data_IF_091987599068
#
_entry.id   IF_091987599068
#
_cell.length_a   1.000
_cell.length_b   1.000
_cell.length_c   1.000
_cell.angle_alpha   90.00
_cell.angle_beta   90.00
_cell.angle_gamma   90.00
#
_symmetry.space_group_name_H-M   'P 1'
#
loop_
_entity.id
_entity.type
_entity.pdbx_description
1 polymer ?
#
# COMPACT_ATOMS: atom_id res chain seq x y z
N UNK A 1 -5.68 -8.37 0.67
CA UNK A 1 -5.42 -8.05 2.24
C UNK A 1 -6.34 -6.53 2.86
N UNK A 2 -7.25 -7.66 3.25
CA UNK A 2 -8.45 -6.58 3.57
C UNK A 2 -8.45 -6.38 5.21
N UNK A 3 -7.62 -7.15 5.92
CA UNK A 3 -7.90 -6.93 7.79
C UNK A 3 -6.71 -7.62 7.91
N UNK A 4 -6.59 -7.02 9.47
CA UNK A 4 -5.36 -7.65 10.06
C UNK A 4 -5.52 -8.96 10.16
N UNK A 5 -6.25 -9.81 10.38
CA UNK A 5 -6.59 -11.00 10.52
C UNK A 5 -5.80 -12.01 8.99
N UNK A 6 -6.58 -11.44 7.82
CA UNK A 6 -5.85 -11.95 6.50
C UNK A 6 -4.07 -11.62 6.59
N UNK A 7 -3.75 -10.69 7.34
CA UNK A 7 -2.64 -9.91 7.01
C UNK A 7 -1.25 -11.31 8.15
N UNK A 8 -2.25 -11.67 9.29
CA UNK A 8 -1.61 -12.53 9.89
C UNK A 8 -1.53 -14.04 9.36
N UNK A 9 -2.96 -14.25 8.94
CA UNK A 9 -2.53 -15.88 8.14
C UNK A 9 -1.65 -15.76 7.18
N UNK A 10 -1.33 -14.68 6.05
CA UNK A 10 -0.63 -14.70 5.08
C UNK A 10 0.93 -14.95 5.52
N UNK A 11 1.14 -13.84 6.88
CA UNK A 11 2.46 -13.88 7.33
C UNK A 11 2.79 -15.86 8.17
N UNK A 12 1.69 -16.34 8.76
CA UNK A 12 1.55 -17.62 9.18
C UNK A 12 1.94 -18.91 8.11
N UNK A 13 1.14 -18.78 6.68
CA UNK A 13 1.70 -19.32 5.96
C UNK A 13 2.36 -19.05 5.08
N UNK A 14 3.09 -17.96 4.98
CA UNK A 14 4.62 -17.65 4.84
C UNK A 14 5.37 -18.18 5.44
N UNK A 15 5.88 -18.46 6.36
CA UNK A 15 6.69 -18.64 7.37
C UNK A 15 6.65 -20.03 7.65
N UNK A 16 5.60 -20.88 7.26
CA UNK A 16 5.05 -22.24 7.31
C UNK A 16 5.89 -23.09 6.20
N UNK A 17 5.48 -22.03 4.89
CA UNK A 17 6.31 -22.58 3.91
C UNK A 17 7.86 -22.72 3.33
N UNK A 18 7.90 -21.32 4.09
CA UNK A 18 9.03 -21.19 4.30
C UNK A 18 10.06 -22.47 5.30
N UNK A 19 9.60 -22.52 6.75
CA UNK A 19 9.95 -23.59 7.03
C UNK A 19 10.29 -25.05 6.42
N UNK A 20 8.82 -25.34 5.83
CA UNK A 20 8.95 -26.83 5.17
C UNK A 20 9.89 -26.74 3.70
N UNK A 21 10.09 -25.85 3.29
CA UNK A 21 11.15 -25.69 2.18
C UNK A 21 12.97 -25.89 2.52
N UNK A 22 12.54 -24.96 3.79
CA UNK A 22 14.13 -24.81 4.91
C UNK A 22 14.44 -26.54 5.22
N UNK A 23 13.26 -27.30 5.47
CA UNK A 23 13.47 -28.67 6.13
C UNK A 23 13.77 -29.44 5.07
N UNK A 24 13.07 -29.35 4.15
CA UNK A 24 13.50 -30.42 2.48
C UNK A 24 14.55 -29.83 1.91
N UNK A 25 15.48 -29.87 2.26
CA UNK A 25 16.85 -29.41 1.89
C UNK A 25 17.60 -30.42 0.86
N UNK A 26 17.44 -30.27 -0.27
CA UNK A 26 17.41 -31.27 -1.51
C UNK A 26 16.23 -31.43 -2.37
N UNK A 27 15.21 -31.16 -2.51
CA UNK A 27 14.50 -31.08 -3.35
C UNK A 27 14.25 -29.33 -4.12
N UNK A 28 14.58 -29.62 -5.31
CA UNK A 28 15.06 -28.99 -6.24
C UNK A 28 13.70 -27.89 -6.50
N UNK A 29 12.96 -27.70 -5.00
CA UNK A 29 11.92 -26.91 -5.58
C UNK A 29 12.24 -25.20 -5.57
N UNK A 30 11.28 -24.35 -5.74
CA UNK A 30 11.19 -23.00 -5.25
C UNK A 30 10.19 -22.78 -4.86
N UNK A 31 10.15 -21.81 -4.05
CA UNK A 31 8.56 -21.52 -2.92
C UNK A 31 8.18 -20.62 -4.30
N UNK A 32 6.73 -20.60 -4.62
CA UNK A 32 6.25 -19.79 -5.65
C UNK A 32 5.15 -18.42 -5.12
N UNK A 33 5.39 -17.65 -5.17
CA UNK A 33 4.83 -16.80 -4.48
C UNK A 33 3.97 -15.44 -5.85
N UNK A 34 2.42 -15.47 -6.02
CA UNK A 34 1.93 -15.02 -6.68
C UNK A 34 0.90 -13.49 -6.08
N UNK A 35 1.37 -12.50 -6.65
CA UNK A 35 0.72 -10.86 -6.25
C UNK A 35 0.19 -10.81 -7.45
N UNK A 36 -1.19 -10.32 -7.09
CA UNK A 36 -2.25 -9.82 -8.41
C UNK A 36 -2.66 -8.28 -7.90
N UNK A 37 -2.34 -7.33 -8.81
CA UNK A 37 -2.15 -6.16 -8.46
C UNK A 37 -1.01 -5.20 -8.18
N UNK A 38 -0.56 -4.36 -9.21
CA UNK A 38 0.65 -3.57 -9.49
C UNK A 38 0.65 -2.21 -9.14
N UNK A 39 -0.46 -2.32 -7.44
CA UNK A 39 -0.61 -1.15 -7.36
C UNK A 39 0.62 -0.65 -6.05
N UNK A 40 0.38 -0.04 -5.34
CA UNK A 40 1.67 0.16 -4.40
C UNK A 40 1.80 -0.96 -3.59
N UNK A 41 0.87 -1.70 -3.19
CA UNK A 41 0.93 -2.58 -2.14
C UNK A 41 1.48 -3.89 -2.82
N UNK A 42 1.46 -4.18 -3.54
CA UNK A 42 1.61 -5.11 -4.60
C UNK A 42 3.07 -5.13 -4.64
N UNK A 43 3.78 -3.65 -5.68
CA UNK A 43 5.20 -3.42 -5.52
C UNK A 43 5.67 -3.69 -4.34
N UNK A 44 5.36 -2.95 -3.41
CA UNK A 44 6.15 -2.62 -1.77
C UNK A 44 6.37 -4.95 -1.44
N UNK A 45 5.38 -5.42 -1.20
CA UNK A 45 5.06 -6.63 -0.57
C UNK A 45 6.11 -7.49 -1.76
N UNK A 46 6.15 -7.18 -2.91
CA UNK A 46 7.41 -7.87 -4.01
C UNK A 46 8.34 -7.64 -3.19
N UNK A 47 8.99 -6.37 -3.08
CA UNK A 47 10.49 -6.08 -2.91
C UNK A 47 10.69 -6.59 -1.47
N UNK A 48 9.33 -6.51 -0.33
CA UNK A 48 9.84 -6.87 0.85
C UNK A 48 9.94 -8.39 1.47
N UNK A 49 9.37 -9.28 -0.12
CA UNK A 49 9.38 -10.64 0.39
C UNK A 49 10.66 -11.27 0.16
N UNK A 50 11.71 -10.30 -0.39
CA UNK A 50 12.96 -11.28 -0.89
C UNK A 50 14.05 -10.43 -0.13
N UNK A 51 13.51 -9.13 0.93
CA UNK A 51 14.00 -8.77 2.07
C UNK A 51 13.65 -9.60 3.44
N UNK A 52 12.75 -10.57 3.56
CA UNK A 52 11.78 -10.76 4.37
C UNK A 52 13.18 -12.48 4.10
N UNK A 53 13.42 -12.74 3.32
CA UNK A 53 14.01 -14.10 2.90
C UNK A 53 15.89 -13.94 3.53
N UNK A 54 16.18 -12.56 3.32
CA UNK A 54 17.58 -12.48 3.44
C UNK A 54 17.74 -12.34 4.99
N UNK A 55 16.40 -11.63 5.72
CA UNK A 55 16.50 -11.61 7.19
C UNK A 55 16.57 -13.26 7.96
N UNK A 56 15.39 -14.03 7.44
CA UNK A 56 15.15 -15.51 8.23
C UNK A 56 16.79 -15.88 7.74
N UNK A 57 17.38 -15.75 7.03
CA UNK A 57 19.19 -16.11 7.31
C UNK A 57 19.87 -16.12 8.10
N UNK A 58 19.35 -14.84 9.14
CA UNK A 58 20.08 -14.15 10.10
C UNK A 58 19.79 -15.47 11.72
N UNK A 59 18.51 -15.56 11.20
CA UNK A 59 17.49 -16.71 11.99
C UNK A 59 17.79 -18.19 12.08
N UNK A 60 18.88 -18.65 10.76
CA UNK A 60 18.82 -19.74 11.20
C UNK A 60 18.39 -20.70 10.09
N UNK A 61 17.65 -19.99 8.82
CA UNK A 61 17.03 -20.39 7.86
C UNK A 61 18.00 -20.43 6.41
N UNK A 62 19.17 -21.66 6.58
CA UNK A 62 20.58 -21.86 6.03
C UNK A 62 20.17 -21.49 4.62
N UNK A 63 18.83 -22.28 4.12
CA UNK A 63 18.50 -22.48 2.59
C UNK A 63 17.97 -21.88 2.33
N UNK A 64 17.34 -21.18 3.19
CA UNK A 64 16.72 -20.07 2.48
C UNK A 64 17.62 -18.73 1.58
N UNK A 65 17.53 -19.07 0.34
CA UNK A 65 18.13 -18.09 -0.24
C UNK A 65 16.84 -17.23 -1.20
N UNK A 66 17.51 -15.61 -1.63
CA UNK A 66 16.73 -15.42 -2.85
C UNK A 66 16.47 -16.36 -4.00
N UNK A 67 17.03 -17.19 -4.75
CA UNK A 67 17.02 -17.97 -5.53
C UNK A 67 15.88 -18.77 -5.13
N UNK A 68 15.46 -19.24 -3.82
CA UNK A 68 14.57 -20.31 -3.75
C UNK A 68 13.31 -19.67 -3.60
N UNK A 69 13.43 -17.92 -4.04
CA UNK A 69 12.02 -17.82 -3.90
C UNK A 69 11.69 -17.16 -5.16
N UNK A 70 10.60 -17.59 -5.81
CA UNK A 70 10.04 -17.02 -6.97
C UNK A 70 8.73 -16.38 -6.85
N UNK A 71 8.67 -15.24 -7.32
CA UNK A 71 7.85 -13.83 -7.23
C UNK A 71 7.32 -13.54 -8.09
N UNK A 72 6.05 -13.92 -8.65
CA UNK A 72 5.68 -13.14 -10.20
C UNK A 72 4.45 -12.00 -9.35
N UNK A 73 4.74 -10.75 -9.88
CA UNK A 73 3.47 -9.70 -9.79
C UNK A 73 2.86 -9.55 -10.73
N UNK A 74 1.37 -9.70 -11.20
CA UNK A 74 0.24 -9.74 -11.85
C UNK A 74 -0.48 -8.97 -12.19
N UNK A 75 -0.25 -7.83 -12.87
CA UNK A 75 -0.86 -6.70 -12.93
C UNK A 75 -1.74 -6.65 -14.82
N UNK A 76 -2.92 -5.97 -14.25
CA UNK A 76 -4.08 -6.17 -15.49
C UNK A 76 -3.70 -4.71 -16.70
N UNK A 77 -3.16 -3.88 -16.03
CA UNK A 77 -3.03 -2.73 -16.89
C UNK A 77 -1.49 -2.53 -17.84
N UNK A 78 -1.30 -1.93 -18.12
CA UNK A 78 0.23 -1.77 -19.31
C UNK A 78 1.11 -1.54 -18.26
N UNK A 79 1.34 -1.12 -17.29
CA UNK A 79 2.34 -0.87 -16.21
C UNK A 79 2.28 -0.93 -14.71
N UNK A 80 3.03 -1.24 -13.83
CA UNK A 80 2.76 -1.23 -12.35
C UNK A 80 2.72 0.35 -11.89
N UNK A 81 2.22 0.47 -11.06
CA UNK A 81 2.05 1.70 -10.33
C UNK A 81 1.08 2.96 -11.19
N UNK A 82 -0.15 2.34 -11.74
CA UNK A 82 -0.39 3.29 -12.71
C UNK A 82 -0.95 4.68 -12.35
N UNK A 83 -0.90 4.88 -10.99
CA UNK A 83 -1.25 6.17 -10.34
C UNK A 83 -0.09 7.11 -10.65
N UNK A 84 0.90 6.67 -10.77
CA UNK A 84 2.58 7.27 -10.55
C UNK A 84 3.19 7.75 -12.10
N UNK A 85 3.69 9.07 -12.48
CA UNK A 85 4.25 8.71 -13.78
C UNK A 85 5.05 7.93 -14.50
N UNK A 86 4.71 7.13 -15.61
CA UNK A 86 5.39 6.62 -16.52
C UNK A 86 7.04 5.99 -16.02
N UNK A 87 7.30 7.43 -15.90
CA UNK A 87 8.94 7.35 -15.54
C UNK A 87 9.26 6.67 -14.33
N UNK A 88 8.88 6.85 -13.37
CA UNK A 88 9.16 6.25 -11.86
C UNK A 88 7.84 4.90 -11.79
N UNK A 89 6.86 4.46 -12.44
CA UNK A 89 6.89 2.99 -13.27
C UNK A 89 7.68 1.59 -13.48
N UNK A 90 8.36 2.49 -14.75
CA UNK A 90 9.44 2.11 -15.08
C UNK A 90 10.81 1.71 -14.58
N UNK A 91 11.22 3.00 -13.67
CA UNK A 91 11.75 2.96 -12.22
C UNK A 91 11.95 1.78 -11.66
N UNK A 92 10.60 1.53 -11.06
CA UNK A 92 10.09 0.42 -10.11
C UNK A 92 10.37 -1.48 -10.89
N UNK A 93 9.93 -1.23 -11.49
CA UNK A 93 9.65 -2.44 -12.80
C UNK A 93 10.98 -2.78 -12.67
N UNK A 94 12.26 -2.05 -13.30
CA UNK A 94 13.63 -2.36 -13.21
C UNK A 94 14.29 -2.59 -11.77
N UNK A 95 13.72 -2.50 -11.06
CA UNK A 95 14.17 -2.53 -9.58
C UNK A 95 13.34 -3.91 -9.13
N UNK A 96 12.38 -4.00 -9.34
CA UNK A 96 11.97 -5.25 -9.11
C UNK A 96 12.19 -6.88 -10.02
N UNK A 97 12.53 -6.37 -11.21
CA UNK A 97 13.07 -7.45 -12.25
C UNK A 97 14.50 -7.35 -11.58
N UNK A 98 15.32 -6.51 -11.12
CA UNK A 98 16.92 -7.05 -10.49
C UNK A 98 17.11 -8.08 -9.47
N UNK A 99 15.48 -7.71 -8.45
CA UNK A 99 15.76 -8.37 -7.32
C UNK A 99 15.30 -9.85 -8.10
N UNK A 100 14.92 -9.87 -9.24
CA UNK A 100 14.16 -11.47 -9.75
C UNK A 100 12.74 -11.88 -9.35
N UNK A 101 11.45 -10.05 -9.37
CA UNK A 101 10.59 -10.75 -9.72
C UNK A 101 9.81 -10.53 -11.29
N UNK A 102 9.40 -11.43 -11.15
CA UNK A 102 8.95 -11.68 -12.15
C UNK A 102 7.34 -10.64 -12.56
N UNK A 103 7.62 -9.57 -13.40
CA UNK A 103 6.48 -8.31 -13.78
C UNK A 103 6.00 -8.60 -14.98
N UNK A 104 4.21 -9.23 -14.72
CA UNK A 104 3.65 -9.40 -15.43
C UNK A 104 2.56 -8.37 -15.84
N UNK A 105 2.50 -7.75 -16.89
CA UNK A 105 1.91 -6.27 -17.13
C UNK A 105 1.03 -6.95 -17.83
N UNK A 106 -0.20 -5.97 -18.40
CA UNK A 106 -1.50 -6.29 -19.26
C UNK A 106 -1.96 -7.72 -19.14
N UNK A 107 -1.87 -8.59 -17.98
CA UNK A 107 -2.31 -9.95 -17.53
C UNK A 107 -3.33 -10.00 -16.79
N UNK A 108 -4.12 -10.21 -17.14
CA UNK A 108 -5.67 -10.18 -16.24
C UNK A 108 -6.04 -11.76 -16.06
N UNK A 109 -5.74 -11.81 -14.49
CA UNK A 109 -6.30 -13.26 -13.94
C UNK A 109 -7.90 -13.07 -13.73
N UNK A 110 -8.47 -14.22 -14.62
CA UNK A 110 -9.71 -14.62 -14.33
C UNK A 110 -10.42 -15.21 -13.08
N UNK A 111 -9.57 -16.28 -13.27
CA UNK A 111 -10.03 -17.02 -11.37
C UNK A 111 -8.67 -17.70 -10.85
N UNK A 112 -8.57 -18.44 -9.71
CA UNK A 112 -7.70 -18.70 -8.75
C UNK A 112 -7.90 -20.33 -8.56
N UNK A 113 -7.07 -21.19 -8.04
CA UNK A 113 -7.38 -23.00 -7.88
C UNK A 113 -6.18 -23.05 -6.91
N UNK A 114 -5.85 -23.82 -5.74
CA UNK A 114 -5.05 -24.17 -4.95
C UNK A 114 -3.82 -24.18 -5.14
N UNK A 115 -3.63 -24.56 -6.29
CA UNK A 115 -2.03 -24.86 -7.27
C UNK A 115 -1.69 -23.17 -7.70
N UNK A 116 -2.94 -22.04 -8.06
CA UNK A 116 -1.97 -21.04 -8.82
C UNK A 116 -3.57 -19.88 -9.66
N UNK A 117 -2.71 -19.18 -10.67
CA UNK A 117 -3.94 -18.29 -11.07
C UNK A 117 -3.49 -18.38 -12.93
N UNK A 118 -5.21 -18.48 -13.21
CA UNK A 118 -5.45 -18.46 -14.51
C UNK A 118 -5.42 -17.17 -14.93
N UNK A 119 -5.23 -16.87 -16.39
CA UNK A 119 -5.16 -15.28 -16.88
C UNK A 119 -6.14 -15.65 -18.31
N UNK A 120 -6.80 -14.63 -18.42
CA UNK A 120 -7.43 -14.40 -19.82
C UNK A 120 -7.28 -15.23 -20.74
N UNK A 121 -5.93 -15.01 -21.31
CA UNK A 121 -4.84 -15.05 -22.23
C UNK A 121 -4.43 -17.27 -22.08
N UNK A 122 -4.96 -17.43 -21.29
CA UNK A 122 -4.77 -18.76 -21.02
C UNK A 122 -3.53 -19.64 -20.29
N UNK A 123 -2.65 -18.41 -19.86
CA UNK A 123 -1.41 -18.72 -19.11
C UNK A 123 -1.88 -19.14 -17.79
N UNK A 124 -1.04 -20.33 -16.97
CA UNK A 124 -1.58 -20.68 -15.84
C UNK A 124 -0.28 -20.57 -14.93
N UNK A 125 -0.30 -19.52 -13.91
CA UNK A 125 0.64 -18.62 -12.96
C UNK A 125 0.95 -19.85 -11.81
N UNK A 126 1.63 -20.68 -11.80
CA UNK A 126 1.81 -21.62 -10.56
C UNK A 126 2.41 -20.98 -9.00
N UNK A 127 1.50 -21.40 -8.13
CA UNK A 127 2.19 -20.49 -6.81
C UNK A 127 1.50 -21.32 -5.83
N UNK A 128 2.28 -21.54 -4.41
CA UNK A 128 2.37 -22.07 -3.49
C UNK A 128 1.75 -20.95 -2.82
N UNK A 129 1.31 -19.59 -2.59
CA UNK A 129 0.88 -18.62 -2.07
C UNK A 129 0.56 -17.77 -3.10
N UNK A 130 -0.97 -17.12 -2.75
CA UNK A 130 -1.47 -16.10 -3.24
C UNK A 130 -2.02 -14.99 -2.79
N UNK A 131 -1.83 -13.96 -3.03
CA UNK A 131 -1.89 -12.48 -2.35
C UNK A 131 -2.59 -11.47 -3.16
N UNK A 132 -3.87 -11.73 -3.00
CA UNK A 132 -4.89 -10.27 -4.23
C UNK A 132 -4.74 -9.33 -3.35
N UNK A 133 -4.00 -7.79 -3.87
CA UNK A 133 -3.70 -6.57 -3.84
C UNK A 133 -4.22 -5.76 -4.66
N UNK A 134 -5.20 -6.22 -5.48
CA UNK A 134 -5.67 -5.36 -6.50
C UNK A 134 -7.31 -4.75 -6.05
N UNK A 135 -6.88 -3.29 -5.91
CA UNK A 135 -8.60 -2.31 -6.09
C UNK A 135 -9.06 -2.20 -4.69
N UNK A 136 -9.32 -1.72 -3.96
CA UNK A 136 -9.99 -1.03 -2.87
C UNK A 136 -11.82 -1.12 -2.83
N UNK A 137 -11.65 -1.63 -1.58
CA UNK A 137 -13.22 -1.24 -1.53
C UNK A 137 -13.65 -1.50 0.21
N UNK A 138 -14.69 -0.30 0.29
CA UNK A 138 -14.94 -0.22 1.58
C UNK A 138 -15.97 -1.45 1.70
N UNK A 139 -16.00 -1.40 3.38
CA UNK A 139 -16.60 -2.99 3.62
C UNK A 139 -18.12 -3.37 3.75
N UNK A 140 -18.44 -4.20 3.08
CA UNK A 140 -20.32 -4.67 2.72
C UNK A 140 -20.92 -4.08 3.73
N UNK A 141 -20.95 -3.48 5.37
CA UNK A 141 -21.35 -2.92 5.98
C UNK A 141 -21.95 -1.42 5.67
N UNK A 142 -20.96 -1.25 4.98
CA UNK A 142 -21.26 0.55 4.55
C UNK A 142 -22.67 0.79 3.83
N UNK A 143 -22.86 -0.47 3.35
CA UNK A 143 -24.40 -0.44 2.64
C UNK A 143 -25.27 0.02 3.13
N UNK A 144 -25.43 -0.84 4.10
CA UNK A 144 -26.35 -0.36 5.17
C UNK A 144 -26.75 0.32 5.98
N UNK A 145 -25.77 1.14 6.22
CA UNK A 145 -25.98 2.27 7.14
C UNK A 145 -26.59 3.56 6.72
N UNK A 146 -28.04 3.41 7.00
CA UNK A 146 -29.12 4.29 7.95
C UNK A 146 -29.51 4.95 6.35
N UNK A 147 -29.30 3.63 5.34
CA UNK A 147 -29.86 4.35 3.86
C UNK A 147 -28.46 5.40 3.23
N UNK A 148 -27.54 5.77 3.52
CA UNK A 148 -26.86 6.36 3.12
C UNK A 148 -26.56 5.90 1.75
N UNK A 149 -26.23 6.88 0.71
CA UNK A 149 -25.48 6.27 -0.60
C UNK A 149 -24.15 5.86 -0.58
N UNK A 150 -24.11 5.18 -1.74
CA UNK A 150 -22.93 4.48 -1.45
C UNK A 150 -22.73 4.35 -2.77
N UNK A 151 -21.03 4.53 -3.83
CA UNK A 151 -20.85 3.99 -5.09
C UNK A 151 -20.15 2.35 -5.30
N UNK A 152 -19.92 1.98 -6.34
CA UNK A 152 -20.02 0.87 -6.59
C UNK A 152 -18.55 -0.13 -5.88
N UNK A 153 -17.89 0.63 -5.37
CA UNK A 153 -17.01 0.07 -4.19
C UNK A 153 -17.71 0.24 -2.53
N UNK A 154 -18.45 0.50 -2.30
CA UNK A 154 -19.14 0.70 -1.13
C UNK A 154 -18.59 1.93 -0.58
N UNK A 155 -17.98 2.90 -1.09
CA UNK A 155 -17.91 4.04 -0.68
C UNK A 155 -18.42 4.94 -0.12
N UNK A 156 -19.53 5.68 1.02
CA UNK A 156 -19.86 6.93 1.01
C UNK A 156 -19.84 7.64 0.34
N UNK A 157 -20.92 8.50 -0.61
CA UNK A 157 -20.75 9.42 -1.58
C UNK A 157 -21.07 10.97 -0.42
N UNK A 158 -20.18 11.82 -0.85
CA UNK A 158 -20.16 13.28 -0.09
C UNK A 158 -20.22 14.12 -0.82
N UNK A 159 -20.57 15.66 -0.57
CA UNK A 159 -20.62 16.98 -0.75
C UNK A 159 -19.45 17.67 -0.52
N UNK A 160 -18.98 18.29 -1.32
CA UNK A 160 -17.89 18.78 -1.27
C UNK A 160 -17.40 19.22 0.16
N UNK A 161 -18.61 19.57 0.92
CA UNK A 161 -17.96 19.60 2.33
C UNK A 161 -18.14 18.58 3.37
N UNK A 162 -17.66 17.07 2.68
CA UNK A 162 -17.14 16.44 2.74
C UNK A 162 -18.58 15.92 3.89
N UNK A 163 -19.70 16.44 4.02
CA UNK A 163 -20.95 16.00 4.59
C UNK A 163 -21.74 15.09 3.46
N UNK A 164 -22.48 13.98 3.80
CA UNK A 164 -23.13 12.75 3.14
C UNK A 164 -24.40 13.16 2.53
N UNK A 165 -24.45 12.32 1.13
CA UNK A 165 -25.82 13.39 0.17
C UNK A 165 -27.30 13.57 0.91
N UNK A 166 -27.31 12.59 1.58
CA UNK A 166 -28.78 12.22 2.42
C UNK A 166 -28.52 12.55 3.89
N UNK A 167 -27.87 12.86 4.63
CA UNK A 167 -27.58 13.22 5.52
C UNK A 167 -26.63 14.22 5.94
N UNK A 168 -26.80 15.84 6.24
CA UNK A 168 -26.08 16.77 6.37
C UNK A 168 -25.65 16.79 7.88
N UNK A 169 -25.48 16.13 8.57
CA UNK A 169 -25.30 15.84 10.17
C UNK A 169 -24.21 14.83 10.16
N UNK A 170 -23.80 13.83 8.76
CA UNK A 170 -23.27 12.81 9.13
C UNK A 170 -22.15 13.40 8.17
N UNK A 171 -20.49 13.09 8.55
CA UNK A 171 -19.39 13.65 7.37
C UNK A 171 -18.74 11.96 7.34
N UNK A 172 -17.96 11.95 6.03
CA UNK A 172 -17.83 10.83 5.69
C UNK A 172 -15.89 10.85 5.23
N UNK A 173 -14.68 10.59 5.58
CA UNK A 173 -13.52 11.03 5.52
C UNK A 173 -12.54 9.69 5.07
N UNK A 174 -11.47 10.06 4.27
CA UNK A 174 -10.75 9.05 4.02
C UNK A 174 -11.12 7.80 2.67
N UNK A 175 -10.39 6.48 3.23
CA UNK A 175 -10.61 5.40 1.84
C UNK A 175 -12.03 4.92 1.80
N UNK A 176 -13.35 5.03 3.05
CA UNK A 176 -14.26 5.12 3.01
C UNK A 176 -15.37 6.11 2.17
N UNK A 177 -14.83 7.18 1.96
CA UNK A 177 -15.26 8.39 1.47
C UNK A 177 -15.21 8.15 0.03
N UNK A 178 -16.14 8.86 -0.89
CA UNK A 178 -16.50 9.01 -2.43
C UNK A 178 -16.59 10.49 -2.40
N UNK A 179 -15.37 11.46 -3.03
CA UNK A 179 -15.64 12.96 -2.92
C UNK A 179 -15.13 13.44 -4.30
N UNK A 180 -15.91 13.52 -4.82
CA UNK A 180 -15.60 14.36 -6.34
C UNK A 180 -15.02 15.29 -6.15
N UNK A 181 -13.99 15.39 -7.19
CA UNK A 181 -13.15 16.85 -7.24
C UNK A 181 -13.51 17.98 -8.42
N UNK A 182 -13.36 19.27 -8.10
CA UNK A 182 -13.65 19.86 -9.42
C UNK A 182 -13.73 19.60 -10.42
N UNK A 183 -11.94 19.07 -10.73
CA UNK A 183 -11.40 19.15 -12.20
C UNK A 183 -11.49 17.47 -12.47
N UNK A 184 -12.71 17.14 -12.23
CA UNK A 184 -12.58 15.54 -12.55
C UNK A 184 -12.47 15.14 -12.08
N UNK A 185 -12.98 13.69 -11.91
CA UNK A 185 -12.63 12.25 -11.37
C UNK A 185 -12.34 12.33 -9.15
N UNK A 186 -11.98 11.48 -8.45
CA UNK A 186 -12.21 11.13 -7.48
C UNK A 186 -11.18 11.52 -6.66
N UNK A 187 -10.96 11.89 -5.32
CA UNK A 187 -10.51 12.42 -4.15
C UNK A 187 -9.40 10.78 -4.06
N UNK A 188 -8.50 10.44 -4.71
CA UNK A 188 -7.37 9.06 -4.22
C UNK A 188 -7.67 8.71 -2.79
N UNK A 189 -7.34 7.60 -2.66
CA UNK A 189 -7.32 6.75 -1.24
C UNK A 189 -5.82 6.32 -0.50
N UNK A 190 -5.68 7.20 -0.17
CA UNK A 190 -4.07 7.86 0.33
C UNK A 190 -4.39 8.23 1.67
N UNK A 191 -3.79 8.31 2.61
CA UNK A 191 -3.33 8.89 3.60
C UNK A 191 -3.38 10.51 3.90
N UNK A 192 -2.82 11.31 3.24
CA UNK A 192 -2.24 12.64 2.87
C UNK A 192 -3.77 12.95 2.57
N UNK A 193 -4.87 11.89 1.84
CA UNK A 193 -5.96 12.95 1.37
C UNK A 193 -6.91 12.70 3.04
N UNK A 194 -6.87 11.76 3.71
CA UNK A 194 -7.60 11.38 4.91
C UNK A 194 -7.22 12.25 5.75
N UNK A 195 -6.00 12.66 6.13
CA UNK A 195 -5.56 13.72 6.99
C UNK A 195 -5.94 14.98 6.30
N UNK A 196 -6.40 15.60 5.28
CA UNK A 196 -6.67 16.73 4.45
C UNK A 196 -8.00 16.60 4.86
N UNK A 197 -8.80 15.47 4.35
CA UNK A 197 -10.19 15.54 5.01
C UNK A 197 -10.94 15.53 6.25
N UNK A 198 -9.82 15.09 7.46
CA UNK A 198 -10.05 15.15 8.75
C UNK A 198 -10.12 16.31 8.83
N UNK A 199 -8.70 16.88 8.84
CA UNK A 199 -9.16 18.78 8.90
C UNK A 199 -10.26 19.34 8.86
N UNK A 200 -10.97 19.37 7.22
CA UNK A 200 -11.78 19.89 6.74
C UNK A 200 -12.64 19.73 7.57
N UNK A 201 -13.06 18.53 7.53
CA UNK A 201 -14.57 17.59 8.55
C UNK A 201 -14.50 18.35 9.82
N UNK A 202 -13.37 18.43 10.89
CA UNK A 202 -13.44 18.99 11.75
C UNK A 202 -13.59 20.59 11.86
N UNK A 203 -13.29 21.21 10.93
CA UNK A 203 -13.40 22.53 10.79
C UNK A 203 -14.67 22.88 10.42
N UNK A 204 -15.47 22.15 9.65
CA UNK A 204 -16.96 21.95 8.74
C UNK A 204 -18.01 22.00 10.29
N UNK A 205 -17.26 20.85 10.96
CA UNK A 205 -18.54 20.27 12.08
C UNK A 205 -18.54 21.53 13.10
N UNK A 206 -16.87 22.37 13.39
CA UNK A 206 -17.07 23.64 14.15
C UNK A 206 -17.92 24.65 13.68
N UNK A 207 -18.19 24.44 12.56
CA UNK A 207 -18.60 26.03 11.75
C UNK A 207 -20.06 25.76 11.97
N UNK A 208 -20.86 24.07 11.39
CA UNK A 208 -22.03 24.07 11.50
C UNK A 208 -22.38 24.06 12.59
N UNK A 209 -21.75 23.76 13.70
CA UNK A 209 -22.78 24.25 15.25
C UNK A 209 -22.52 25.39 16.09
N UNK A 210 -21.87 26.13 15.06
CA UNK A 210 -21.77 27.93 14.88
C UNK A 210 -22.77 28.48 14.60
N UNK A 211 -23.20 27.86 13.40
CA UNK A 211 -24.51 28.59 12.28
C UNK A 211 -23.74 29.46 10.93
N UNK A 212 -22.05 28.73 10.93
CA UNK A 212 -21.37 29.38 10.03
C UNK A 212 -21.19 28.38 8.90
N UNK A 213 -21.39 29.22 7.19
CA UNK A 213 -20.79 28.78 5.87
C UNK A 213 -20.08 27.57 6.19
N UNK A 214 -20.16 26.23 5.73
CA UNK A 214 -19.29 25.36 5.56
C UNK A 214 -17.62 25.81 4.37
N UNK A 215 -17.29 24.88 4.51
CA UNK A 215 -15.61 25.39 3.46
C UNK A 215 -15.65 23.97 2.36
N UNK A 216 -15.71 23.98 1.19
CA UNK A 216 -15.75 23.03 0.04
C UNK A 216 -14.12 22.72 0.31
N UNK A 217 -13.88 21.05 0.46
CA UNK A 217 -12.88 20.47 0.66
C UNK A 217 -12.29 20.76 -0.71
N UNK A 218 -10.78 20.81 -0.88
CA UNK A 218 -9.98 20.17 -1.75
C UNK A 218 -8.49 19.86 -1.96
N UNK A 219 -8.21 19.03 -2.22
CA UNK A 219 -7.55 17.79 -2.70
C UNK A 219 -6.16 18.57 -3.16
N UNK A 220 -4.68 18.51 -2.21
CA UNK A 220 -3.27 19.07 -2.56
C UNK A 220 -3.02 17.56 -2.25
N UNK A 221 -2.42 16.96 -3.63
CA UNK A 221 -1.47 16.30 -4.08
C UNK A 221 0.13 17.07 -3.47
N UNK A 222 0.72 16.12 -2.45
CA UNK A 222 1.92 16.53 -2.12
C UNK A 222 3.55 15.46 -2.89
N UNK A 223 2.42 14.53 -4.06
CA UNK A 223 3.33 13.20 -4.32
C UNK A 223 3.29 12.17 -3.42
N UNK A 224 3.85 11.03 -4.23
CA UNK A 224 3.54 10.07 -3.72
C UNK A 224 5.31 9.26 -3.77
N UNK A 225 5.14 8.36 -3.03
CA UNK A 225 6.67 7.31 -3.00
C UNK A 225 6.26 6.04 -2.31
N UNK A 226 7.05 5.29 -2.78
CA UNK A 226 6.89 4.10 -2.90
C UNK A 226 8.32 3.19 -2.39
N UNK A 227 8.26 2.74 -1.21
CA UNK A 227 9.28 1.80 -1.03
C UNK A 227 9.36 0.78 -1.46
N UNK A 228 11.01 0.37 -2.05
CA UNK A 228 11.20 -1.25 -2.49
C UNK A 228 12.33 -1.72 -1.41
N UNK A 229 11.41 -1.93 -0.55
CA UNK A 229 11.87 -2.35 1.08
C UNK A 229 13.47 -2.12 1.05
N UNK A 230 14.33 -2.48 1.16
CA UNK A 230 15.97 -1.60 1.84
C UNK A 230 16.77 -1.28 0.20
N UNK A 231 16.12 -2.15 -0.83
CA UNK A 231 16.69 -1.78 -2.09
C UNK A 231 16.76 -0.42 -2.37
N UNK A 232 15.77 -0.07 -2.92
CA UNK A 232 15.26 1.52 -2.98
C UNK A 232 14.23 1.99 -2.89
N UNK A 233 14.20 3.66 -3.27
CA UNK A 233 12.75 4.42 -2.49
C UNK A 233 12.41 5.03 -4.06
N UNK A 234 11.92 4.67 -4.55
CA UNK A 234 11.23 5.60 -5.86
C UNK A 234 9.76 6.56 -5.86
N UNK A 235 10.02 7.95 -6.16
CA UNK A 235 8.59 8.70 -5.95
C UNK A 235 8.68 10.09 -6.83
N UNK A 236 7.42 10.94 -6.70
CA UNK A 236 7.47 12.08 -6.93
C UNK A 236 7.16 13.13 -5.83
N UNK A 237 7.73 14.62 -5.44
CA UNK A 237 7.27 14.96 -4.85
C UNK A 237 6.83 16.22 -5.86
N UNK A 238 5.60 16.66 -5.06
CA UNK A 238 5.09 17.37 -5.45
C UNK A 238 5.10 18.75 -4.18
N UNK A 239 5.57 19.75 -4.46
CA UNK A 239 6.11 20.67 -3.66
C UNK A 239 5.51 22.04 -4.02
N UNK A 240 4.98 23.30 -3.28
CA UNK A 240 4.80 24.38 -3.73
C UNK A 240 6.23 25.67 -4.01
N UNK A 241 7.61 24.82 -3.95
CA UNK A 241 8.20 25.44 -4.04
C UNK A 241 8.99 25.76 -5.54
N UNK A 242 8.61 23.96 -6.11
CA UNK A 242 8.72 24.03 -7.83
C UNK A 242 7.83 23.51 -8.54
N UNK A 243 7.59 24.39 -9.98
CA UNK A 243 6.25 24.17 -10.75
C UNK A 243 6.87 23.01 -11.22
N UNK A 244 6.62 22.00 -10.80
CA UNK A 244 6.84 20.57 -11.40
C UNK A 244 6.94 19.49 -10.27
N UNK A 245 6.57 18.06 -10.84
CA UNK A 245 7.21 16.95 -10.07
C UNK A 245 8.52 16.76 -9.83
N UNK A 246 9.25 16.63 -8.91
CA UNK A 246 10.86 16.37 -8.70
C UNK A 246 10.54 15.02 -8.61
N UNK A 247 11.41 14.01 -9.55
CA UNK A 247 11.75 12.77 -9.48
C UNK A 247 12.37 12.71 -8.56
N UNK A 248 12.40 11.96 -7.29
CA UNK A 248 13.33 11.27 -6.16
C UNK A 248 13.56 9.92 -5.74
N UNK A 249 14.87 9.53 -6.22
CA UNK A 249 15.25 7.93 -6.27
C UNK A 249 16.45 8.09 -4.69
N UNK A 250 16.33 6.78 -4.55
CA UNK A 250 17.53 6.09 -3.97
C UNK A 250 17.53 6.84 -2.38
N UNK A 251 18.66 6.89 -2.04
CA UNK A 251 18.80 7.43 -0.36
C UNK A 251 18.05 8.56 -0.18
N UNK A 252 17.82 10.06 -0.95
CA UNK A 252 16.94 11.25 -1.04
C UNK A 252 15.80 10.85 -0.25
N UNK A 253 15.05 10.11 -1.28
CA UNK A 253 13.67 9.63 -1.72
C UNK A 253 13.34 8.60 -0.20
N UNK A 254 14.03 7.55 0.15
CA UNK A 254 14.01 7.03 1.54
C UNK A 254 14.12 7.80 2.45
N UNK A 255 15.13 8.86 2.47
CA UNK A 255 15.12 10.20 3.73
C UNK A 255 13.43 11.19 3.71
N UNK A 256 13.21 11.47 2.34
CA UNK A 256 11.96 11.90 2.70
C UNK A 256 10.37 10.47 2.93
N UNK A 257 10.44 10.04 2.52
CA UNK A 257 9.73 8.82 2.73
C UNK A 257 9.21 8.93 4.68
N UNK A 258 11.31 8.40 4.83
CA UNK A 258 10.88 8.48 6.27
C UNK A 258 10.51 9.71 7.02
N UNK A 259 10.55 10.84 6.41
CA UNK A 259 10.23 12.33 6.96
C UNK A 259 9.05 12.36 7.01
N UNK A 260 8.25 12.23 5.85
CA UNK A 260 6.78 11.97 6.09
C UNK A 260 5.87 11.30 6.97
N UNK A 261 6.38 9.92 7.16
CA UNK A 261 6.25 9.38 7.85
C UNK A 261 6.30 9.64 9.49
N UNK A 262 7.61 9.82 9.79
CA UNK A 262 7.75 10.71 10.89
C UNK A 262 6.34 12.03 11.32
N UNK A 263 6.58 13.05 10.58
CA UNK A 263 5.47 14.03 10.64
C UNK A 263 3.87 13.10 10.80
N UNK A 264 3.60 12.42 10.59
CA UNK A 264 2.70 11.46 10.66
C UNK A 264 2.65 11.22 12.02
N UNK A 265 3.35 10.64 12.73
CA UNK A 265 3.89 10.33 14.39
C UNK A 265 3.92 11.27 14.72
N UNK A 266 4.19 12.45 14.89
CA UNK A 266 4.56 13.73 15.32
C UNK A 266 2.74 14.25 15.41
N UNK A 267 2.02 14.56 14.54
CA UNK A 267 1.01 14.81 14.18
C UNK A 267 -0.47 13.90 15.36
N UNK A 268 0.13 12.66 15.59
CA UNK A 268 -0.31 11.62 16.65
C UNK A 268 -0.07 11.57 18.22
N UNK A 269 0.97 11.69 18.26
CA UNK A 269 1.62 11.34 19.44
C UNK A 269 2.69 12.98 20.05
N UNK A 270 2.85 13.77 19.40
CA UNK A 270 3.57 14.94 19.41
C UNK A 270 5.25 15.16 19.42
N UNK A 271 6.09 15.82 19.38
CA UNK A 271 7.70 15.65 19.39
C UNK A 271 8.03 14.97 20.29
N UNK A 272 7.90 15.25 21.20
CA UNK A 272 8.39 14.16 21.98
C UNK A 272 8.33 12.95 22.31
N UNK A 273 6.67 12.24 22.49
CA UNK A 273 7.27 11.03 22.37
C UNK A 273 7.02 10.40 20.72
N UNK A 274 7.54 11.02 19.53
CA UNK A 274 7.91 10.52 18.31
C UNK A 274 9.12 10.60 18.85
N UNK A 275 10.28 11.31 19.43
CA UNK A 275 11.65 11.64 19.50
C UNK A 275 12.02 10.26 20.47
N UNK A 276 11.22 9.61 21.93
CA UNK A 276 11.59 8.86 22.08
C UNK A 276 10.94 7.42 21.55
N UNK A 277 10.17 7.32 20.77
CA UNK A 277 9.64 6.66 20.30
C UNK A 277 11.24 5.29 18.97
N UNK A 278 11.53 6.92 18.27
CA UNK A 278 12.53 7.15 17.62
C UNK A 278 14.31 6.28 18.17
N UNK A 279 14.24 7.06 19.52
CA UNK A 279 15.19 6.55 20.16
C UNK A 279 15.20 4.69 20.18
N UNK A 280 14.48 5.20 21.17
CA UNK A 280 13.55 3.35 21.33
C UNK A 280 13.75 2.43 20.06
N UNK A 281 13.04 2.74 18.87
CA UNK A 281 13.28 2.15 17.86
C UNK A 281 14.65 1.51 17.27
N UNK A 282 15.67 2.82 17.65
CA UNK A 282 16.84 2.62 16.82
C UNK A 282 17.82 1.93 17.71
N UNK A 283 17.40 1.32 19.21
CA UNK A 283 18.47 0.75 20.28
C UNK A 283 17.74 -0.76 19.87
N UNK A 284 16.55 -0.91 19.85
CA UNK A 284 15.29 -2.31 19.35
C UNK A 284 15.70 -2.64 18.12
N UNK A 285 17.06 -2.02 17.01
CA UNK A 285 17.00 -2.57 16.20
C UNK A 285 18.56 -3.35 15.96
N UNK A 286 19.61 -2.72 17.16
CA UNK A 286 21.27 -3.09 17.32
C UNK A 286 20.39 -4.24 18.33
N UNK A 287 19.35 -4.02 19.27
CA UNK A 287 19.85 -5.61 19.88
C UNK A 287 18.54 -7.09 19.34
N UNK A 288 17.73 -6.15 18.70
CA UNK A 288 16.87 -7.30 18.41
C UNK A 288 16.07 -7.13 17.02
N UNK A 289 17.13 -7.88 15.44
CA UNK A 289 16.57 -7.76 14.56
C UNK A 289 15.36 -7.95 14.44
N UNK A 290 14.22 -7.15 13.97
CA UNK A 290 12.81 -8.03 13.68
C UNK A 290 12.83 -7.92 12.38
N UNK A 291 12.02 -8.94 11.60
CA UNK A 291 11.32 -9.22 10.60
C UNK A 291 10.39 -8.14 10.22
N UNK A 292 10.12 -7.31 9.63
CA UNK A 292 9.43 -5.91 9.23
C UNK A 292 8.33 -6.85 8.00
N UNK A 293 7.49 -7.83 8.50
CA UNK A 293 6.27 -8.41 7.86
C UNK A 293 5.23 -7.66 8.67
N UNK A 294 4.63 -7.06 7.90
CA UNK A 294 3.38 -6.08 8.58
C UNK A 294 2.21 -6.37 8.02
#
# INVERSE_FOLDING_TARGET
LDNPHQARRFHQEMLNLFLKYSANLGANGKVNIAIVGGGATGVELSAELHNAVKQLHSYGYKGLTNEALNVTLVEAGERILPALPPRISGAAHNELTKLGVRVLTQTMVTSADAGGLHTKDGEYIEADLMVWAAGIKAPDFMKEIGGLETNRINQLVVEPTLQTTRDADIFAIGDCASCARPEGGFVPPRAQAAHQMATCALNNILAQMKGKPLKAYTYKDHGSLVSLSNYSTVGSLMGNLMRGSMMVEGRIARFVYISLYRMHQIALHGYFKTGLMMLVGRINRIIRPRLKLH
#
